data_IF_578991606063
#
_entry.id   IF_578991606063
#
_cell.length_a   1.000
_cell.length_b   1.000
_cell.length_c   1.000
_cell.angle_alpha   90.00
_cell.angle_beta   90.00
_cell.angle_gamma   90.00
#
_symmetry.space_group_name_H-M   'P 1'
#
loop_
_entity.id
_entity.type
_entity.pdbx_description
1 polymer ?
#
# COMPACT_ATOMS: atom_id res chain seq x y z
N UNK A 1 -47.63 60.23 83.00
CA UNK A 1 -46.68 59.27 82.51
C UNK A 1 -45.64 58.44 82.40
N UNK A 2 -45.92 57.32 82.97
CA UNK A 2 -44.94 56.93 83.69
C UNK A 2 -43.57 55.64 82.70
N UNK A 3 -42.51 55.67 83.36
CA UNK A 3 -41.00 55.55 82.38
C UNK A 3 -41.47 54.38 82.08
N UNK A 4 -42.37 53.28 82.69
CA UNK A 4 -42.99 51.72 81.95
C UNK A 4 -44.08 51.37 81.16
N UNK A 5 -44.56 52.74 81.01
CA UNK A 5 -45.46 52.45 79.80
C UNK A 5 -44.71 52.65 78.01
N UNK A 6 -43.57 54.03 78.75
CA UNK A 6 -43.14 53.73 77.49
C UNK A 6 -41.82 52.58 76.82
N UNK A 7 -41.38 51.81 77.91
CA UNK A 7 -40.84 50.58 77.86
C UNK A 7 -42.09 49.68 77.04
N UNK A 8 -42.90 49.56 77.55
CA UNK A 8 -43.69 48.77 77.14
C UNK A 8 -44.51 48.96 75.56
N UNK A 9 -44.59 50.28 75.10
CA UNK A 9 -44.57 50.66 74.17
C UNK A 9 -43.78 50.42 72.99
N UNK A 10 -42.00 50.82 73.62
CA UNK A 10 -41.09 50.45 72.98
C UNK A 10 -40.61 48.84 73.05
N UNK A 11 -40.87 47.67 73.35
CA UNK A 11 -41.45 46.83 73.85
C UNK A 11 -42.14 45.73 72.14
N UNK A 12 -43.17 46.50 72.24
CA UNK A 12 -43.96 45.78 71.44
C UNK A 12 -43.72 46.50 69.74
N UNK A 13 -43.07 48.02 69.82
CA UNK A 13 -42.82 48.41 68.70
C UNK A 13 -41.27 47.54 68.06
N UNK A 14 -40.69 47.02 69.02
CA UNK A 14 -39.53 45.78 68.61
C UNK A 14 -39.51 44.79 67.94
N UNK A 15 -40.85 44.48 69.08
CA UNK A 15 -41.07 43.17 68.46
C UNK A 15 -42.25 43.12 67.00
N UNK A 16 -42.72 43.70 66.83
CA UNK A 16 -43.45 43.75 65.61
C UNK A 16 -42.19 44.27 64.67
N UNK A 17 -41.17 44.65 64.39
CA UNK A 17 -40.15 44.88 63.62
C UNK A 17 -39.31 43.86 63.24
N UNK A 18 -39.73 43.41 64.37
CA UNK A 18 -38.41 41.75 64.42
C UNK A 18 -39.39 40.37 63.97
N UNK A 19 -40.61 40.64 63.78
CA UNK A 19 -41.50 39.61 62.80
C UNK A 19 -41.70 40.17 61.32
N UNK A 20 -41.67 41.83 61.21
CA UNK A 20 -41.46 41.98 60.10
C UNK A 20 -39.92 41.59 59.00
N UNK A 21 -38.74 41.44 60.23
CA UNK A 21 -37.69 41.18 59.11
C UNK A 21 -37.72 39.77 58.96
N UNK A 22 -38.19 39.07 60.46
CA UNK A 22 -38.31 37.51 60.03
C UNK A 22 -39.00 37.20 58.73
N UNK A 23 -40.24 37.71 58.30
CA UNK A 23 -41.27 37.17 57.35
C UNK A 23 -40.52 37.81 55.94
N UNK A 24 -39.75 38.70 56.21
CA UNK A 24 -38.99 39.36 54.95
C UNK A 24 -38.02 38.75 54.74
N UNK A 25 -36.54 38.14 55.53
CA UNK A 25 -35.55 36.91 55.54
C UNK A 25 -36.07 35.82 55.00
N UNK A 26 -37.70 35.00 55.17
CA UNK A 26 -37.71 34.06 55.20
C UNK A 26 -38.71 34.04 53.37
N UNK A 27 -39.18 35.03 52.92
CA UNK A 27 -39.52 35.62 51.73
C UNK A 27 -38.28 35.75 50.83
N UNK A 28 -37.29 36.02 51.53
CA UNK A 28 -35.86 36.43 50.49
C UNK A 28 -35.19 35.04 50.38
N UNK A 29 -34.97 33.93 51.86
CA UNK A 29 -34.69 32.97 51.12
C UNK A 29 -35.65 32.02 50.24
N UNK A 30 -36.85 31.95 50.36
CA UNK A 30 -37.80 31.34 49.58
C UNK A 30 -37.67 31.71 48.07
N UNK A 31 -37.13 32.90 47.93
CA UNK A 31 -36.99 33.46 46.55
C UNK A 31 -35.46 32.93 45.81
N UNK A 32 -34.73 32.96 46.75
CA UNK A 32 -33.28 32.49 46.73
C UNK A 32 -33.51 31.30 46.60
N UNK A 33 -33.97 30.24 47.19
CA UNK A 33 -34.35 28.72 47.25
C UNK A 33 -34.92 28.28 45.74
N UNK A 34 -36.14 28.91 45.42
CA UNK A 34 -36.86 28.86 43.97
C UNK A 34 -35.77 29.21 42.77
N UNK A 35 -34.88 30.60 42.74
CA UNK A 35 -33.92 30.74 41.93
C UNK A 35 -32.57 29.51 41.75
N UNK A 36 -32.44 28.93 42.99
CA UNK A 36 -31.45 27.93 42.61
C UNK A 36 -32.51 26.59 42.33
N UNK A 37 -33.57 26.54 42.52
CA UNK A 37 -34.06 25.28 41.76
C UNK A 37 -34.09 25.08 40.44
N UNK A 38 -34.43 26.57 39.77
CA UNK A 38 -34.61 26.96 38.40
C UNK A 38 -33.13 26.78 37.69
N UNK A 39 -32.29 27.72 38.02
CA UNK A 39 -30.80 26.94 37.95
C UNK A 39 -30.12 25.82 37.76
N UNK A 40 -30.69 24.86 38.58
CA UNK A 40 -30.40 23.40 38.82
C UNK A 40 -31.17 22.76 37.82
N UNK A 41 -32.59 22.78 37.30
CA UNK A 41 -33.02 22.45 36.18
C UNK A 41 -32.11 23.04 34.76
N UNK A 42 -31.94 24.15 34.41
CA UNK A 42 -31.72 24.47 33.75
C UNK A 42 -30.15 24.03 33.23
N UNK A 43 -29.60 24.10 34.53
CA UNK A 43 -27.71 22.79 34.09
C UNK A 43 -28.11 21.85 34.27
N UNK A 44 -29.73 21.19 34.42
CA UNK A 44 -29.80 19.26 34.38
C UNK A 44 -30.02 19.51 32.92
N UNK A 45 -30.81 20.30 32.18
CA UNK A 45 -31.47 20.28 30.71
C UNK A 45 -29.69 20.38 30.00
N UNK A 46 -29.22 21.54 30.36
CA UNK A 46 -27.64 21.75 29.34
C UNK A 46 -26.58 20.56 29.47
N UNK A 47 -26.85 19.75 30.83
CA UNK A 47 -25.65 18.74 30.72
C UNK A 47 -26.73 17.58 30.13
N UNK A 48 -27.64 17.44 30.16
CA UNK A 48 -28.33 16.03 29.44
C UNK A 48 -28.12 16.64 27.75
N UNK A 49 -28.19 17.63 27.20
CA UNK A 49 -28.14 18.40 25.88
C UNK A 49 -26.56 17.99 25.30
N UNK A 50 -24.91 18.14 26.39
CA UNK A 50 -23.99 18.54 26.46
C UNK A 50 -23.82 16.79 26.42
N UNK A 51 -24.16 15.69 27.04
CA UNK A 51 -24.13 14.38 26.84
C UNK A 51 -24.42 13.67 25.70
N UNK A 52 -25.77 14.22 25.14
CA UNK A 52 -26.35 13.68 23.73
C UNK A 52 -25.40 14.38 22.67
N UNK A 53 -24.82 15.41 22.83
CA UNK A 53 -22.97 16.37 22.08
C UNK A 53 -22.20 15.36 21.86
N UNK A 54 -21.63 14.60 23.18
CA UNK A 54 -20.74 13.68 23.65
C UNK A 54 -20.55 12.78 22.62
N UNK A 55 -22.11 11.98 22.98
CA UNK A 55 -22.00 10.62 22.75
C UNK A 55 -22.41 10.44 20.38
N UNK A 56 -23.04 11.64 20.57
CA UNK A 56 -22.89 12.46 18.99
C UNK A 56 -21.72 12.46 18.09
N UNK A 57 -20.83 12.91 18.80
CA UNK A 57 -19.48 13.12 18.16
C UNK A 57 -18.52 11.91 18.66
N UNK A 58 -18.69 11.17 19.56
CA UNK A 58 -17.93 9.73 19.71
C UNK A 58 -18.38 8.86 18.71
N UNK A 59 -20.02 8.65 17.89
CA UNK A 59 -20.14 8.12 17.11
C UNK A 59 -19.83 8.63 15.46
N UNK A 60 -19.58 9.98 15.61
CA UNK A 60 -18.91 10.29 14.63
C UNK A 60 -17.22 9.81 14.43
N UNK A 61 -16.90 9.95 15.24
CA UNK A 61 -15.56 9.67 15.72
C UNK A 61 -14.89 8.22 15.69
N UNK A 62 -16.18 6.85 15.93
CA UNK A 62 -15.81 5.74 15.47
C UNK A 62 -16.48 5.42 13.70
N UNK A 63 -17.33 5.94 13.23
CA UNK A 63 -17.66 6.49 11.70
C UNK A 63 -16.50 6.63 10.99
N UNK A 64 -15.78 7.92 11.58
CA UNK A 64 -14.78 7.81 10.42
C UNK A 64 -12.95 7.31 10.76
N UNK A 65 -13.09 6.79 12.07
CA UNK A 65 -12.22 5.29 12.18
C UNK A 65 -12.35 4.38 11.24
N UNK A 66 -13.34 3.73 10.85
CA UNK A 66 -14.09 3.06 10.25
C UNK A 66 -13.58 3.19 9.11
N UNK A 67 -13.97 4.73 7.88
CA UNK A 67 -13.92 4.95 6.88
C UNK A 67 -12.25 5.23 6.65
N UNK A 68 -11.73 5.53 7.43
CA UNK A 68 -10.24 5.96 7.47
C UNK A 68 -9.28 4.20 7.36
N UNK A 69 -9.83 3.38 8.32
CA UNK A 69 -9.41 1.52 8.29
C UNK A 69 -9.87 1.15 6.59
N UNK A 70 -11.11 1.56 6.31
CA UNK A 70 -11.48 1.22 5.04
C UNK A 70 -10.62 1.53 3.55
N UNK A 71 -10.70 2.93 3.83
CA UNK A 71 -9.80 3.21 2.70
C UNK A 71 -8.10 3.33 2.78
N UNK A 72 -7.39 2.90 3.92
CA UNK A 72 -6.76 2.28 3.89
C UNK A 72 -6.33 0.83 3.63
N UNK A 73 -7.09 0.09 3.63
CA UNK A 73 -7.32 -1.18 3.22
C UNK A 73 -7.48 -1.32 1.88
N UNK A 74 -8.58 -0.23 1.37
CA UNK A 74 -8.37 -0.09 -0.53
C UNK A 74 -7.43 0.52 -0.93
N UNK A 75 -6.49 1.45 -0.75
CA UNK A 75 -5.39 1.49 -1.09
C UNK A 75 -4.26 0.54 -0.88
N UNK A 76 -4.48 -0.25 0.23
CA UNK A 76 -3.12 -1.51 0.20
C UNK A 76 -3.59 -2.50 -0.87
N UNK A 77 -4.60 -2.59 -1.00
CA UNK A 77 -5.19 -3.63 -2.26
C UNK A 77 -4.82 -2.94 -3.22
N UNK A 78 -5.20 -1.58 -3.76
CA UNK A 78 -5.09 -1.57 -4.87
C UNK A 78 -3.12 -1.33 -5.43
N UNK A 79 -2.43 -0.86 -4.49
CA UNK A 79 -0.98 -1.00 -4.49
C UNK A 79 -0.63 -2.43 -4.24
N UNK A 80 -1.30 -3.47 -3.91
CA UNK A 80 -1.03 -5.14 -3.89
C UNK A 80 -1.30 -5.18 -5.56
N UNK A 81 -2.46 -5.17 -6.14
CA UNK A 81 -3.01 -5.34 -7.11
C UNK A 81 -1.73 -4.28 -8.37
N UNK A 82 -1.35 -3.29 -8.06
CA UNK A 82 -0.61 -2.64 -9.06
C UNK A 82 1.10 -3.71 -9.43
N UNK A 83 1.68 -3.86 -8.20
CA UNK A 83 2.39 -4.75 -7.61
C UNK A 83 2.74 -6.04 -8.55
N UNK A 84 1.66 -6.81 -8.40
CA UNK A 84 0.71 -8.35 -8.84
C UNK A 84 0.61 -8.10 -10.49
N UNK A 85 0.50 -7.21 -11.13
CA UNK A 85 0.32 -6.46 -12.62
C UNK A 85 1.77 -6.08 -12.93
N UNK A 86 2.81 -5.74 -12.42
CA UNK A 86 3.89 -5.36 -13.01
C UNK A 86 4.77 -6.86 -12.95
N UNK A 87 4.70 -7.45 -11.61
CA UNK A 87 5.39 -9.07 -11.62
C UNK A 87 4.92 -9.83 -12.80
N UNK A 88 3.22 -9.73 -13.56
CA UNK A 88 2.88 -10.93 -14.30
C UNK A 88 3.46 -10.21 -16.10
N UNK A 89 3.91 -8.53 -15.69
CA UNK A 89 4.49 -7.98 -16.91
C UNK A 89 5.98 -8.66 -17.72
N UNK A 90 6.48 -8.62 -16.18
CA UNK A 90 7.62 -9.06 -16.43
C UNK A 90 7.58 -10.17 -17.12
N UNK A 91 6.81 -11.35 -16.12
CA UNK A 91 6.83 -12.73 -17.08
C UNK A 91 6.43 -12.85 -18.70
N UNK A 92 5.44 -12.44 -19.15
CA UNK A 92 4.63 -11.61 -20.27
C UNK A 92 6.31 -11.84 -21.10
N UNK A 93 6.90 -10.33 -20.89
CA UNK A 93 8.01 -10.09 -21.61
C UNK A 93 9.59 -11.10 -21.33
N UNK A 94 9.48 -11.60 -20.44
CA UNK A 94 10.44 -12.61 -20.10
C UNK A 94 10.06 -13.73 -21.63
N UNK A 95 8.76 -14.48 -21.29
CA UNK A 95 8.26 -15.48 -22.67
C UNK A 95 8.63 -15.48 -23.47
N UNK A 96 8.11 -13.89 -23.96
CA UNK A 96 8.10 -13.26 -25.58
C UNK A 96 9.51 -13.76 -25.91
N UNK A 97 10.59 -12.37 -25.18
CA UNK A 97 12.07 -12.77 -25.26
C UNK A 97 11.98 -14.25 -25.49
N UNK A 98 12.04 -15.35 -24.62
CA UNK A 98 12.44 -16.61 -24.83
C UNK A 98 12.47 -17.09 -26.10
N UNK A 99 11.15 -17.00 -26.22
CA UNK A 99 10.36 -17.50 -27.65
C UNK A 99 10.96 -16.67 -28.89
N UNK A 100 11.15 -15.36 -29.08
CA UNK A 100 11.70 -14.18 -29.74
C UNK A 100 13.44 -15.31 -30.43
N UNK A 101 14.23 -15.03 -29.07
CA UNK A 101 15.75 -16.15 -29.22
C UNK A 101 15.12 -17.14 -30.39
N UNK A 102 14.37 -18.10 -29.32
CA UNK A 102 14.08 -19.55 -29.79
C UNK A 102 14.02 -19.21 -31.37
N UNK A 103 12.87 -18.47 -31.97
CA UNK A 103 12.69 -18.47 -33.16
C UNK A 103 13.67 -17.90 -33.91
N UNK A 104 14.50 -16.99 -33.41
CA UNK A 104 16.05 -16.65 -34.16
C UNK A 104 16.88 -17.46 -33.77
N UNK A 105 17.12 -18.15 -33.19
CA UNK A 105 17.80 -19.42 -33.39
C UNK A 105 17.23 -20.66 -34.36
N UNK A 106 16.37 -21.02 -34.30
CA UNK A 106 15.73 -22.08 -35.16
C UNK A 106 15.82 -21.70 -36.70
N UNK A 107 15.37 -20.59 -36.80
CA UNK A 107 15.62 -19.47 -38.76
C UNK A 107 17.18 -19.47 -38.76
N UNK A 108 17.96 -19.61 -37.63
CA UNK A 108 19.50 -19.76 -37.93
C UNK A 108 19.75 -20.91 -38.19
N UNK A 109 19.31 -22.16 -37.71
CA UNK A 109 19.72 -23.22 -37.89
C UNK A 109 19.11 -23.81 -39.48
N UNK A 110 18.13 -23.46 -39.28
CA UNK A 110 17.14 -24.17 -41.00
C UNK A 110 17.64 -23.16 -42.02
N UNK A 111 17.89 -21.92 -42.13
CA UNK A 111 19.20 -20.97 -42.64
C UNK A 111 20.60 -21.86 -42.38
N UNK A 112 20.64 -22.76 -43.39
CA UNK A 112 22.10 -23.10 -44.18
C UNK A 112 23.05 -21.59 -44.69
N UNK A 113 23.49 -20.57 -43.91
CA UNK A 113 24.19 -19.73 -44.94
C UNK A 113 23.34 -18.34 -43.97
N UNK A 114 22.67 -18.28 -43.17
CA UNK A 114 21.92 -17.30 -42.35
C UNK A 114 23.67 -16.35 -42.05
N UNK A 115 23.64 -15.12 -42.74
CA UNK A 115 25.14 -14.42 -42.57
C UNK A 115 25.24 -14.11 -41.15
N UNK A 116 26.43 -13.79 -40.46
CA UNK A 116 26.61 -13.10 -39.14
C UNK A 116 26.19 -11.83 -39.16
N UNK A 117 25.92 -11.11 -40.33
CA UNK A 117 25.16 -10.07 -40.26
C UNK A 117 23.80 -10.16 -40.27
N UNK A 118 23.44 -10.78 -40.99
CA UNK A 118 21.98 -11.44 -40.52
C UNK A 118 21.62 -11.35 -39.32
N UNK A 119 22.21 -12.34 -38.49
CA UNK A 119 22.34 -12.89 -37.13
C UNK A 119 22.14 -11.75 -36.11
N UNK A 120 23.31 -10.63 -35.90
CA UNK A 120 23.59 -9.32 -35.68
C UNK A 120 22.46 -8.45 -35.48
N UNK A 121 22.07 -8.19 -36.81
CA UNK A 121 20.89 -7.06 -37.20
C UNK A 121 19.54 -7.76 -36.43
N UNK A 122 19.52 -9.17 -36.43
CA UNK A 122 18.47 -9.42 -35.74
C UNK A 122 18.42 -9.59 -34.15
N UNK A 123 19.46 -9.44 -33.60
CA UNK A 123 19.86 -9.37 -31.96
C UNK A 123 19.87 -7.91 -31.47
N UNK A 124 20.21 -7.09 -32.52
CA UNK A 124 20.75 -5.05 -32.23
C UNK A 124 19.33 -4.93 -32.56
N UNK A 125 17.88 -5.38 -33.15
CA UNK A 125 16.74 -5.26 -32.97
C UNK A 125 15.70 -5.97 -32.02
N UNK A 126 16.30 -6.86 -31.39
CA UNK A 126 15.91 -7.37 -30.11
C UNK A 126 16.40 -6.49 -28.75
N UNK A 127 17.52 -5.79 -28.95
CA UNK A 127 17.81 -4.96 -27.85
C UNK A 127 17.30 -4.13 -26.95
N UNK A 128 16.41 -3.62 -27.69
CA UNK A 128 15.39 -2.34 -27.02
C UNK A 128 14.37 -3.48 -26.20
N UNK A 129 13.92 -4.47 -26.48
CA UNK A 129 13.20 -5.41 -25.51
C UNK A 129 13.65 -6.27 -24.20
N UNK A 130 15.26 -6.35 -24.96
CA UNK A 130 16.08 -7.04 -23.60
C UNK A 130 16.22 -6.20 -22.35
N UNK A 131 16.23 -4.34 -23.20
CA UNK A 131 16.57 -3.58 -22.12
C UNK A 131 15.16 -3.54 -21.72
N UNK A 132 14.09 -3.23 -22.21
CA UNK A 132 12.83 -3.52 -21.50
C UNK A 132 12.20 -4.15 -20.63
N UNK A 133 13.12 -5.11 -20.84
CA UNK A 133 12.95 -7.05 -19.79
C UNK A 133 13.75 -6.41 -18.42
N UNK A 134 15.31 -5.88 -18.80
CA UNK A 134 15.63 -5.61 -17.52
C UNK A 134 15.24 -4.71 -16.52
N UNK A 135 14.84 -3.58 -17.26
CA UNK A 135 14.32 -2.07 -16.75
C UNK A 135 12.58 -2.63 -15.76
N UNK A 136 11.63 -3.35 -16.37
CA UNK A 136 11.19 -3.76 -16.00
C UNK A 136 11.58 -5.03 -14.43
N UNK A 137 12.42 -6.17 -14.52
CA UNK A 137 12.86 -6.76 -13.29
C UNK A 137 13.20 -5.95 -12.76
N UNK A 138 13.82 -5.07 -12.79
CA UNK A 138 14.60 -4.28 -11.58
C UNK A 138 13.40 -3.49 -11.11
N UNK A 139 12.36 -2.78 -11.51
CA UNK A 139 11.08 -2.55 -11.39
C UNK A 139 10.60 -3.04 -10.62
N UNK A 140 10.25 -4.57 -10.88
CA UNK A 140 10.22 -5.78 -9.84
C UNK A 140 10.73 -6.11 -8.45
N UNK A 141 12.04 -6.13 -8.63
CA UNK A 141 12.74 -6.34 -7.35
C UNK A 141 12.63 -5.03 -6.53
N UNK A 142 12.57 -4.38 -6.63
CA UNK A 142 12.49 -2.87 -5.49
C UNK A 142 11.43 -2.84 -5.10
N UNK A 143 10.03 -3.55 -6.03
CA UNK A 143 8.37 -3.52 -5.59
C UNK A 143 7.75 -4.79 -4.73
N UNK A 144 8.46 -6.01 -5.20
CA UNK A 144 7.67 -7.07 -4.60
C UNK A 144 8.56 -7.17 -3.27
N UNK A 145 7.34 -7.84 -2.40
CA UNK A 145 8.12 -7.77 -1.18
C UNK A 145 7.67 -9.45 -0.55
N UNK A 146 7.12 -9.86 -1.61
CA UNK A 146 6.89 -11.61 -1.25
C UNK A 146 8.23 -12.25 -1.64
N UNK A 147 8.86 -12.73 -0.63
CA UNK A 147 10.55 -13.41 -0.92
C UNK A 147 10.51 -14.41 -2.11
N UNK A 148 9.70 -15.61 -1.86
CA UNK A 148 9.34 -16.31 -3.29
C UNK A 148 9.32 -15.95 -4.47
N UNK A 149 8.73 -14.84 -4.57
CA UNK A 149 8.67 -14.07 -6.22
C UNK A 149 10.31 -13.33 -5.85
N UNK A 150 10.59 -12.85 -5.28
CA UNK A 150 12.33 -11.89 -5.36
C UNK A 150 12.88 -12.60 -5.71
N UNK A 151 13.16 -14.02 -5.04
CA UNK A 151 14.44 -15.32 -5.19
C UNK A 151 13.79 -15.87 -6.74
N UNK A 152 12.95 -16.05 -7.24
CA UNK A 152 12.55 -16.23 -8.66
C UNK A 152 12.67 -15.15 -9.54
N UNK A 153 12.78 -14.02 -9.67
CA UNK A 153 13.70 -12.78 -10.50
C UNK A 153 15.13 -13.34 -9.86
N UNK A 154 15.26 -12.82 -8.99
CA UNK A 154 16.73 -13.07 -8.88
C UNK A 154 17.32 -14.29 -9.50
N UNK A 155 16.95 -15.97 -9.79
CA UNK A 155 17.25 -16.50 -9.99
C UNK A 155 17.20 -16.51 -11.58
N UNK A 156 15.77 -16.35 -12.09
CA UNK A 156 15.47 -15.42 -13.61
C UNK A 156 16.96 -14.94 -14.07
N UNK A 157 17.32 -14.06 -13.00
CA UNK A 157 17.93 -12.59 -13.93
C UNK A 157 19.57 -13.56 -13.83
N UNK A 158 19.90 -13.97 -12.96
CA UNK A 158 21.12 -15.03 -13.02
C UNK A 158 21.23 -15.95 -13.89
N UNK A 159 20.08 -16.74 -14.46
CA UNK A 159 20.38 -17.44 -15.38
C UNK A 159 20.57 -16.49 -16.86
N UNK A 160 19.65 -15.54 -16.74
CA UNK A 160 19.35 -14.66 -18.21
C UNK A 160 21.52 -14.05 -18.36
N UNK A 161 22.00 -13.22 -17.11
CA UNK A 161 22.98 -12.98 -16.85
C UNK A 161 24.04 -14.51 -17.72
N UNK A 162 23.95 -15.95 -17.29
CA UNK A 162 24.72 -16.47 -17.76
C UNK A 162 24.67 -16.71 -19.08
N UNK A 163 23.17 -17.07 -19.75
CA UNK A 163 23.14 -16.29 -21.50
C UNK A 163 23.47 -15.80 -21.81
N UNK A 164 23.82 -14.20 -21.23
CA UNK A 164 24.21 -13.48 -21.64
C UNK A 164 25.93 -13.46 -21.81
N UNK A 165 26.41 -13.76 -20.95
CA UNK A 165 27.63 -13.72 -20.98
C UNK A 165 28.71 -15.22 -21.25
N UNK A 166 27.59 -16.15 -21.40
CA UNK A 166 28.40 -17.40 -22.17
C UNK A 166 27.66 -17.48 -23.45
N UNK A 167 26.60 -17.54 -23.43
CA UNK A 167 25.91 -17.59 -24.81
C UNK A 167 26.36 -16.56 -26.02
N UNK A 168 25.77 -15.30 -25.42
CA UNK A 168 26.03 -14.25 -26.30
C UNK A 168 27.01 -13.77 -25.75
N UNK A 169 27.73 -14.02 -25.27
CA UNK A 169 29.44 -13.27 -25.04
C UNK A 169 30.24 -14.68 -26.12
N UNK A 170 29.45 -15.86 -26.20
CA UNK A 170 31.01 -16.69 -26.96
C UNK A 170 30.41 -16.29 -28.32
N UNK A 171 29.00 -15.68 -28.90
CA UNK A 171 29.29 -15.16 -30.10
C UNK A 171 29.96 -13.74 -30.54
N UNK A 172 30.17 -13.06 -29.57
CA UNK A 172 30.43 -11.83 -29.43
C UNK A 172 32.42 -11.85 -29.20
N UNK A 173 32.81 -12.76 -28.31
CA UNK A 173 34.35 -12.67 -28.51
C UNK A 173 35.04 -13.71 -29.41
N UNK A 174 34.27 -14.29 -30.19
CA UNK A 174 34.58 -15.36 -31.37
C UNK A 174 34.97 -14.26 -32.72
N UNK A 175 34.05 -12.86 -32.64
CA UNK A 175 33.82 -12.37 -33.48
C UNK A 175 34.94 -10.95 -33.28
N UNK A 176 35.37 -10.85 -32.02
CA UNK A 176 36.53 -9.63 -31.93
C UNK A 176 35.88 -7.96 -31.84
N UNK A 177 36.48 -6.98 -31.54
CA UNK A 177 36.02 -5.83 -31.81
C UNK A 177 35.78 -5.30 -33.49
N UNK A 178 35.74 -6.02 -34.13
CA UNK A 178 35.45 -6.24 -35.61
C UNK A 178 34.76 -5.98 -36.13
N UNK A 179 33.29 -5.36 -35.90
CA UNK A 179 32.08 -5.66 -36.21
C UNK A 179 31.82 -4.59 -37.45
N UNK A 180 32.42 -5.10 -37.79
CA UNK A 180 32.61 -3.91 -39.66
C UNK A 180 33.15 -5.02 -41.24
N UNK A 181 33.49 -5.97 -40.59
CA UNK A 181 34.47 -6.24 -42.01
C UNK A 181 34.35 -7.87 -42.34
N UNK A 182 34.33 -9.25 -41.90
CA UNK A 182 34.53 -10.24 -42.58
C UNK A 182 33.56 -11.32 -42.11
N UNK A 183 32.56 -12.00 -43.11
CA UNK A 183 31.69 -13.25 -42.38
C UNK A 183 32.66 -14.51 -41.74
N UNK A 184 32.76 -14.52 -40.30
CA UNK A 184 33.01 -15.69 -39.30
C UNK A 184 31.97 -16.60 -40.00
N UNK A 185 32.47 -17.67 -40.16
CA UNK A 185 31.01 -18.73 -40.50
C UNK A 185 31.07 -19.40 -39.24
N UNK A 186 29.76 -19.11 -38.63
CA UNK A 186 29.12 -19.76 -37.29
C UNK A 186 29.99 -21.32 -37.05
N UNK A 187 30.75 -21.73 -36.12
CA UNK A 187 30.79 -23.38 -35.88
C UNK A 187 29.55 -23.63 -34.93
N UNK A 188 28.89 -24.74 -35.51
CA UNK A 188 27.87 -25.44 -34.76
C UNK A 188 27.83 -25.55 -33.58
N UNK A 189 29.15 -25.50 -33.16
CA UNK A 189 29.16 -25.93 -31.87
C UNK A 189 28.81 -24.74 -30.39
N UNK A 190 28.98 -23.27 -31.05
CA UNK A 190 28.87 -22.18 -30.05
C UNK A 190 27.48 -22.18 -30.39
N UNK A 191 26.54 -22.36 -31.68
CA UNK A 191 24.86 -22.48 -31.44
C UNK A 191 24.35 -23.61 -30.68
N UNK A 192 25.25 -24.57 -30.91
CA UNK A 192 24.44 -25.39 -29.66
C UNK A 192 24.59 -25.10 -27.91
N UNK A 193 25.88 -24.20 -27.78
CA UNK A 193 26.16 -24.36 -26.39
C UNK A 193 25.02 -22.95 -25.96
N UNK A 194 24.67 -22.01 -26.99
CA UNK A 194 23.75 -20.99 -26.82
C UNK A 194 22.59 -21.48 -26.54
N UNK A 195 22.23 -22.46 -27.79
CA UNK A 195 20.67 -23.10 -27.28
C UNK A 195 20.83 -23.35 -26.12
N UNK A 196 21.37 -24.36 -25.69
CA UNK A 196 21.74 -25.16 -24.45
C UNK A 196 21.55 -24.11 -22.94
N UNK A 197 21.77 -22.85 -22.98
CA UNK A 197 21.72 -22.01 -22.10
C UNK A 197 20.56 -21.37 -22.03
N UNK A 198 19.97 -21.03 -23.70
CA UNK A 198 18.62 -20.62 -23.98
C UNK A 198 16.99 -21.15 -23.37
N UNK A 199 17.59 -22.81 -23.62
CA UNK A 199 16.96 -23.70 -22.93
C UNK A 199 16.65 -23.89 -21.47
N UNK A 200 17.96 -23.71 -21.18
CA UNK A 200 18.08 -23.36 -19.12
C UNK A 200 17.11 -22.23 -18.58
N UNK A 201 16.52 -21.45 -19.64
CA UNK A 201 15.75 -20.23 -19.02
C UNK A 201 14.09 -20.40 -19.03
N UNK A 202 13.95 -21.83 -19.43
CA UNK A 202 12.71 -22.35 -19.39
C UNK A 202 12.05 -22.89 -17.77
N UNK A 203 13.46 -23.49 -17.02
CA UNK A 203 13.33 -23.35 -15.85
C UNK A 203 12.43 -22.34 -14.67
N UNK A 204 13.22 -21.35 -14.93
CA UNK A 204 13.26 -19.83 -13.92
C UNK A 204 11.99 -19.50 -14.67
N UNK A 205 11.92 -19.51 -15.70
CA UNK A 205 10.34 -18.69 -16.39
C UNK A 205 9.54 -19.60 -15.39
N UNK A 206 9.12 -20.86 -15.27
CA UNK A 206 8.45 -21.31 -14.65
C UNK A 206 8.37 -21.42 -13.32
N UNK A 207 9.45 -21.03 -12.80
CA UNK A 207 9.32 -20.89 -11.41
C UNK A 207 8.67 -19.59 -10.99
N UNK A 208 9.35 -18.11 -12.15
CA UNK A 208 8.44 -16.84 -11.77
C UNK A 208 7.49 -16.84 -12.00
N UNK A 209 6.34 -18.00 -12.94
CA UNK A 209 5.29 -17.71 -13.05
C UNK A 209 4.28 -18.29 -11.99
N UNK A 210 4.73 -19.59 -11.24
CA UNK A 210 4.53 -20.33 -10.42
C UNK A 210 4.40 -19.19 -9.12
N UNK A 211 5.73 -18.43 -8.48
CA UNK A 211 5.69 -17.80 -7.33
C UNK A 211 4.96 -16.54 -7.54
N UNK A 212 4.41 -15.74 -8.92
CA UNK A 212 3.62 -15.09 -9.13
C UNK A 212 1.93 -15.53 -9.02
N UNK A 213 1.64 -16.93 -9.33
CA UNK A 213 0.76 -17.19 -9.07
C UNK A 213 0.13 -17.38 -7.71
N UNK A 214 1.02 -18.07 -7.08
CA UNK A 214 0.83 -18.33 -5.43
C UNK A 214 1.00 -16.68 -4.94
N UNK A 215 1.50 -15.89 -5.30
CA UNK A 215 1.29 -15.05 -4.68
C UNK A 215 -0.10 -13.95 -4.99
N UNK A 216 -0.25 -14.30 -5.98
CA UNK A 216 -1.76 -13.82 -6.50
C UNK A 216 -2.85 -14.77 -5.63
N UNK A 217 -2.92 -15.46 -5.28
CA UNK A 217 -3.65 -16.51 -3.92
C UNK A 217 -3.73 -16.20 -2.81
N UNK A 218 -2.75 -15.97 -2.65
CA UNK A 218 -2.75 -15.23 -1.06
C UNK A 218 -3.62 -14.98 -0.22
N UNK A 219 -4.40 -15.18 0.28
CA UNK A 219 -5.40 -14.38 0.64
C UNK A 219 -4.60 -13.29 1.86
N UNK A 220 -5.02 -12.12 1.71
CA UNK A 220 -4.56 -10.91 2.55
C UNK A 220 -4.85 -11.45 4.09
N UNK A 221 -4.06 -11.69 5.10
CA UNK A 221 -5.17 -12.94 6.10
C UNK A 221 -5.70 -11.32 6.75
N UNK A 222 -7.29 -11.29 6.69
CA UNK A 222 -7.90 -10.41 6.85
C UNK A 222 -7.51 -10.27 8.32
N UNK A 223 -7.84 -8.98 8.94
CA UNK A 223 -7.58 -8.24 10.06
C UNK A 223 -8.38 -9.40 11.16
N UNK A 224 -7.56 -10.10 11.82
CA UNK A 224 -8.00 -11.09 12.55
C UNK A 224 -9.26 -10.56 13.57
N UNK A 225 -10.46 -11.09 13.03
CA UNK A 225 -12.34 -10.71 13.13
C UNK A 225 -11.77 -10.80 15.33
N UNK A 226 -11.00 -10.60 16.23
CA UNK A 226 -11.38 -10.89 16.97
C UNK A 226 -11.62 -9.67 18.07
#
# INVERSE_FOLDING_TARGET
MEVSDWIALAGSFVASVAVGVAVWQTRAAWAQARSAKESATAARQAAELAERQARAAEEQVRLQRQQMTESRHERAEAARQERLALARRVVVVAEETHTEFHNLFARADLNVGMSAETLAAALEAAKPRILAMINLTSEALETVDNEATRSAILAFLDQWNRFRDKGLGAFTSAAGPFWFGRAVRFRSDQMKVAQAELDQLNAPIRALRRAISEWAIEEPEGPDRG
#
